data_IF_843001475969
#
_entry.id   IF_843001475969
#
_cell.length_a   1.000
_cell.length_b   1.000
_cell.length_c   1.000
_cell.angle_alpha   90.00
_cell.angle_beta   90.00
_cell.angle_gamma   90.00
#
_symmetry.space_group_name_H-M   'P 1'
#
loop_
_entity.id
_entity.type
_entity.pdbx_description
1 polymer ?
#
# COMPACT_ATOMS: atom_id res chain seq x y z
N UNK A 1 37.96 -46.64 14.24
CA UNK A 1 38.67 -47.09 13.20
C UNK A 1 37.96 -45.76 11.91
N UNK A 2 39.26 -45.25 11.58
CA UNK A 2 39.14 -45.18 10.27
C UNK A 2 38.03 -44.11 9.51
N UNK A 3 37.87 -42.98 8.98
CA UNK A 3 38.28 -42.14 7.52
C UNK A 3 38.09 -42.90 6.65
N UNK A 4 37.01 -42.48 5.77
CA UNK A 4 37.80 -41.09 4.77
C UNK A 4 36.82 -40.68 3.73
N UNK A 5 36.15 -40.05 3.68
CA UNK A 5 36.69 -38.85 2.40
C UNK A 5 35.94 -38.95 0.94
N UNK A 6 35.35 -37.37 0.61
CA UNK A 6 36.04 -37.11 -1.16
C UNK A 6 35.40 -36.88 -2.01
N UNK A 7 34.71 -35.86 -1.97
CA UNK A 7 34.30 -35.08 -3.86
C UNK A 7 33.92 -35.91 -5.02
N UNK A 8 32.89 -35.19 -5.70
CA UNK A 8 33.55 -35.48 -7.45
C UNK A 8 32.72 -33.75 -7.96
N UNK A 9 33.05 -32.62 -8.43
CA UNK A 9 33.36 -32.18 -9.26
C UNK A 9 32.33 -32.20 -10.47
N UNK A 10 32.13 -30.65 -10.51
CA UNK A 10 32.84 -29.51 -11.91
C UNK A 10 32.65 -30.26 -12.89
N UNK A 11 32.00 -29.82 -14.02
CA UNK A 11 32.36 -29.85 -15.49
C UNK A 11 32.08 -28.68 -16.00
N UNK A 12 33.42 -28.45 -16.59
CA UNK A 12 33.87 -27.57 -17.25
C UNK A 12 34.40 -27.60 -19.34
N UNK A 13 33.99 -26.26 -19.80
CA UNK A 13 34.54 -26.59 -21.31
C UNK A 13 33.83 -26.15 -22.40
N UNK A 14 32.99 -25.89 -23.16
CA UNK A 14 34.44 -25.51 -24.11
C UNK A 14 34.01 -24.23 -25.01
N UNK A 15 35.45 -22.88 -24.94
CA UNK A 15 35.42 -22.87 -26.37
C UNK A 15 34.27 -22.10 -27.19
N UNK A 16 34.85 -20.83 -28.07
CA UNK A 16 35.53 -19.86 -28.26
C UNK A 16 35.21 -18.72 -29.34
N UNK A 17 35.72 -17.91 -29.55
CA UNK A 17 36.31 -16.49 -30.21
C UNK A 17 35.85 -15.95 -31.20
N UNK A 18 35.97 -14.39 -31.69
CA UNK A 18 36.47 -13.81 -32.93
C UNK A 18 35.19 -12.94 -33.37
N UNK A 19 35.17 -11.69 -34.00
CA UNK A 19 36.17 -10.83 -34.28
C UNK A 19 35.63 -9.52 -34.29
N UNK A 20 36.70 -8.27 -33.99
CA UNK A 20 37.44 -7.10 -34.60
C UNK A 20 36.58 -6.24 -35.04
N UNK A 21 36.64 -4.70 -35.00
CA UNK A 21 36.47 -3.72 -35.90
C UNK A 21 35.62 -2.33 -35.71
N UNK A 22 35.58 -1.17 -34.69
CA UNK A 22 36.83 -0.27 -35.01
C UNK A 22 36.13 1.06 -35.90
N UNK A 23 36.50 2.32 -35.76
CA UNK A 23 35.60 3.38 -35.53
C UNK A 23 35.56 4.53 -36.83
N UNK A 24 34.79 5.58 -37.16
CA UNK A 24 35.05 7.17 -37.30
C UNK A 24 33.85 7.36 -37.79
N UNK A 25 33.59 8.93 -37.89
CA UNK A 25 34.65 10.13 -37.60
C UNK A 25 33.95 11.38 -37.92
N UNK A 26 33.99 12.52 -36.77
CA UNK A 26 33.97 13.62 -37.17
C UNK A 26 33.01 14.95 -38.78
N UNK A 27 32.25 15.01 -38.20
CA UNK A 27 32.49 16.96 -38.59
C UNK A 27 31.70 18.00 -38.19
N UNK A 28 32.61 18.91 -37.69
CA UNK A 28 31.74 20.43 -37.47
C UNK A 28 32.39 21.39 -38.70
N UNK A 29 31.67 22.38 -39.05
CA UNK A 29 31.88 23.55 -39.61
C UNK A 29 30.96 24.59 -39.47
N UNK A 30 31.39 25.64 -39.75
CA UNK A 30 30.62 27.08 -38.54
C UNK A 30 32.16 27.91 -39.78
N UNK A 31 31.98 29.44 -40.26
CA UNK A 31 30.41 29.81 -40.36
C UNK A 31 30.57 31.27 -41.91
N UNK A 32 28.95 31.56 -42.48
CA UNK A 32 28.94 33.01 -42.59
C UNK A 32 30.03 33.28 -44.26
N UNK A 33 29.06 34.19 -44.74
CA UNK A 33 28.04 34.96 -44.95
C UNK A 33 27.41 35.54 -46.42
N UNK A 34 26.23 36.32 -46.24
CA UNK A 34 25.94 37.46 -47.07
C UNK A 34 24.68 37.84 -47.18
N UNK A 35 24.52 39.53 -47.07
CA UNK A 35 23.19 40.00 -47.30
C UNK A 35 23.08 40.09 -48.38
N UNK A 36 21.63 40.60 -48.80
CA UNK A 36 21.29 42.06 -48.64
C UNK A 36 19.91 42.49 -48.48
N UNK A 37 19.67 43.76 -47.29
CA UNK A 37 18.47 44.44 -47.63
C UNK A 37 17.41 44.13 -48.36
N UNK A 38 15.93 44.16 -47.48
CA UNK A 38 14.46 44.50 -48.62
C UNK A 38 13.89 45.12 -47.37
N UNK A 39 13.28 46.04 -47.19
CA UNK A 39 12.34 46.25 -45.55
C UNK A 39 10.64 46.28 -46.33
N UNK A 40 9.96 46.04 -45.68
CA UNK A 40 8.35 45.66 -45.77
C UNK A 40 8.26 46.35 -44.35
N UNK A 41 7.36 47.49 -44.33
CA UNK A 41 6.46 48.45 -43.60
C UNK A 41 5.56 47.41 -42.93
N UNK A 42 5.93 48.22 -41.56
CA UNK A 42 4.90 48.21 -40.34
C UNK A 42 3.65 48.40 -40.44
N UNK A 43 3.16 46.81 -40.43
CA UNK A 43 2.14 46.92 -40.09
C UNK A 43 1.77 47.15 -38.48
N UNK A 44 0.69 48.35 -38.01
CA UNK A 44 -0.03 48.67 -36.90
C UNK A 44 -0.36 47.29 -36.38
N UNK A 45 -0.26 46.41 -35.37
CA UNK A 45 -0.75 45.23 -34.89
C UNK A 45 -1.54 45.60 -33.96
N UNK A 46 -2.82 45.45 -33.77
CA UNK A 46 -3.21 46.10 -32.65
C UNK A 46 -3.31 44.88 -31.21
N UNK A 47 -1.87 45.36 -30.45
CA UNK A 47 -2.26 44.26 -29.23
C UNK A 47 -3.64 43.70 -28.70
N UNK A 48 -3.98 42.88 -28.80
CA UNK A 48 -5.32 42.49 -28.48
C UNK A 48 -4.90 41.96 -26.83
N UNK A 49 -5.31 42.82 -25.63
CA UNK A 49 -4.93 42.58 -24.21
C UNK A 49 -5.85 41.18 -23.80
N UNK A 50 -4.64 40.08 -24.04
CA UNK A 50 -5.51 38.70 -23.67
C UNK A 50 -5.93 39.22 -22.31
N UNK A 51 -7.03 39.00 -21.73
CA UNK A 51 -8.20 39.05 -20.46
C UNK A 51 -7.57 37.98 -19.93
N UNK A 52 -7.05 38.08 -18.22
CA UNK A 52 -6.39 37.04 -17.99
C UNK A 52 -7.40 35.60 -17.59
N UNK A 53 -6.61 34.57 -18.24
CA UNK A 53 -7.15 33.24 -18.10
C UNK A 53 -7.37 32.97 -16.56
N UNK A 54 -8.44 33.29 -15.62
CA UNK A 54 -8.66 32.49 -14.14
C UNK A 54 -8.32 31.37 -14.00
N UNK A 55 -7.37 31.29 -13.35
CA UNK A 55 -6.73 30.22 -13.03
C UNK A 55 -7.81 29.35 -12.42
N UNK A 56 -7.94 27.81 -12.67
CA UNK A 56 -9.22 26.91 -12.47
C UNK A 56 -9.23 26.75 -10.89
N UNK A 57 -9.93 27.25 -10.41
CA UNK A 57 -10.63 27.36 -9.20
C UNK A 57 -10.73 25.86 -8.81
N UNK A 58 -9.81 25.73 -8.23
CA UNK A 58 -9.80 23.99 -7.71
C UNK A 58 -10.25 24.29 -6.39
N UNK A 59 -11.56 23.60 -6.97
CA UNK A 59 -12.85 23.04 -5.61
C UNK A 59 -12.52 22.72 -4.13
N UNK A 60 -12.35 22.69 -3.14
CA UNK A 60 -11.49 22.73 -1.83
C UNK A 60 -12.39 21.28 -1.54
N UNK A 61 -11.91 19.90 -1.55
CA UNK A 61 -12.57 19.13 -0.99
C UNK A 61 -13.53 19.08 0.05
N UNK A 62 -14.46 18.67 0.84
CA UNK A 62 -14.86 19.09 2.14
C UNK A 62 -15.83 17.48 2.33
N UNK A 63 -14.93 17.55 3.62
CA UNK A 63 -15.55 16.25 4.28
C UNK A 63 -16.67 16.00 4.43
N UNK A 64 -17.04 14.31 4.70
CA UNK A 64 -18.52 14.19 4.90
C UNK A 64 -19.18 14.38 6.29
N UNK A 65 -20.15 15.06 6.12
CA UNK A 65 -20.63 14.56 7.87
C UNK A 65 -20.05 13.33 8.59
N UNK A 66 -19.71 14.32 10.22
CA UNK A 66 -18.89 12.93 10.94
C UNK A 66 -17.50 12.92 10.85
N UNK A 67 -16.90 13.50 9.41
CA UNK A 67 -15.85 13.23 9.48
C UNK A 67 -15.07 14.72 9.70
N UNK A 68 -13.73 14.96 9.88
CA UNK A 68 -12.48 15.93 10.12
C UNK A 68 -11.51 16.06 9.29
N UNK A 69 -11.43 17.15 8.89
CA UNK A 69 -10.09 16.84 7.92
C UNK A 69 -8.95 16.84 8.13
N UNK A 70 -8.51 15.84 7.63
CA UNK A 70 -6.39 15.77 8.49
C UNK A 70 -5.70 16.13 6.68
N UNK A 71 -4.43 16.81 7.43
CA UNK A 71 -3.55 17.52 6.67
C UNK A 71 -1.95 16.25 7.54
N UNK A 72 -1.78 16.12 6.69
CA UNK A 72 -0.81 15.24 7.11
C UNK A 72 0.62 15.16 5.90
N UNK A 73 1.89 16.39 6.11
CA UNK A 73 2.58 17.26 5.45
C UNK A 73 1.74 17.46 4.03
N UNK A 74 1.93 16.84 2.84
CA UNK A 74 1.38 17.25 1.69
C UNK A 74 -0.05 16.45 1.56
N UNK A 75 -0.51 15.16 2.38
CA UNK A 75 -0.97 14.52 2.37
C UNK A 75 -2.56 14.99 2.90
N UNK A 76 -3.40 14.76 1.98
CA UNK A 76 -5.36 15.52 2.71
C UNK A 76 -5.74 14.14 2.99
N UNK A 77 -6.91 14.12 3.76
CA UNK A 77 -7.83 12.91 4.02
C UNK A 77 -8.78 13.45 4.63
N UNK A 78 -9.90 12.82 5.16
CA UNK A 78 -10.62 13.02 6.51
C UNK A 78 -11.07 11.93 7.30
N UNK A 79 -10.58 12.30 8.73
CA UNK A 79 -11.08 10.81 9.08
C UNK A 79 -12.46 10.80 10.65
N UNK A 80 -12.84 10.10 11.14
CA UNK A 80 -14.38 9.78 11.81
C UNK A 80 -14.34 10.22 12.49
N UNK A 81 -14.45 11.09 13.19
CA UNK A 81 -14.58 11.72 14.85
C UNK A 81 -14.86 11.06 15.66
N UNK A 82 -16.00 10.45 15.59
CA UNK A 82 -16.71 9.16 16.61
C UNK A 82 -15.71 8.01 16.99
N UNK A 83 -14.53 8.28 16.19
CA UNK A 83 -13.70 6.78 16.45
C UNK A 83 -11.73 7.68 16.68
N UNK A 84 -11.98 8.57 16.14
CA UNK A 84 -10.47 9.06 16.52
C UNK A 84 -10.78 10.69 16.95
N UNK A 85 -9.63 10.84 17.63
CA UNK A 85 -9.69 12.51 18.45
C UNK A 85 -8.75 13.33 17.60
N UNK A 86 -7.96 13.00 16.49
CA UNK A 86 -6.57 13.20 15.85
C UNK A 86 -5.95 12.03 15.24
N UNK A 87 -4.83 12.25 15.10
CA UNK A 87 -3.33 11.88 14.99
C UNK A 87 -2.12 12.00 15.01
N UNK A 88 -1.04 11.60 14.81
CA UNK A 88 0.35 11.41 15.21
C UNK A 88 0.44 11.82 13.38
N UNK A 89 1.55 12.36 12.64
CA UNK A 89 2.38 12.13 11.67
C UNK A 89 3.88 11.90 11.71
N UNK A 90 4.61 11.39 11.33
CA UNK A 90 5.68 10.81 10.91
C UNK A 90 6.57 10.65 9.75
N UNK A 91 7.56 11.57 9.38
CA UNK A 91 9.04 10.76 8.59
C UNK A 91 9.33 10.16 9.07
N UNK A 92 9.16 8.33 8.58
CA UNK A 92 10.07 7.57 9.01
C UNK A 92 11.07 7.42 7.80
N UNK A 93 12.38 7.55 8.82
CA UNK A 93 13.71 7.02 7.89
C UNK A 93 13.84 5.96 7.61
N UNK A 94 14.49 5.53 6.66
CA UNK A 94 14.84 4.22 5.53
C UNK A 94 15.35 3.32 6.57
N UNK A 95 15.04 2.32 6.49
CA UNK A 95 15.95 0.98 7.02
C UNK A 95 16.39 0.39 6.38
N UNK A 96 17.93 0.15 5.87
CA UNK A 96 18.15 -1.10 4.80
C UNK A 96 18.60 -2.01 5.46
N UNK A 97 18.45 -3.13 4.37
CA UNK A 97 18.15 -4.54 4.87
C UNK A 97 19.74 -4.81 5.55
N UNK A 98 19.72 -5.43 6.60
CA UNK A 98 21.11 -6.01 6.85
C UNK A 98 20.86 -7.40 7.45
N UNK A 99 21.61 -8.55 7.00
CA UNK A 99 21.79 -9.87 7.45
C UNK A 99 21.07 -10.16 8.93
N UNK A 100 21.62 -9.43 10.17
CA UNK A 100 20.44 -9.51 11.27
C UNK A 100 19.30 -8.76 11.47
N UNK A 101 18.72 -7.83 9.85
CA UNK A 101 17.25 -7.33 10.65
C UNK A 101 16.40 -8.68 9.17
N UNK A 102 15.11 -9.22 10.16
CA UNK A 102 14.26 -10.05 9.33
C UNK A 102 13.62 -8.92 8.31
N UNK A 103 12.75 -9.42 6.99
CA UNK A 103 12.08 -8.55 5.98
C UNK A 103 11.41 -8.02 6.37
N UNK A 104 10.90 -8.24 7.78
CA UNK A 104 9.70 -7.06 8.16
C UNK A 104 9.91 -6.34 9.24
N UNK A 105 11.82 -5.68 9.27
CA UNK A 105 11.81 -4.50 10.09
C UNK A 105 12.91 -4.05 9.18
N UNK A 106 12.50 -3.64 8.00
CA UNK A 106 13.18 -2.51 7.33
C UNK A 106 12.12 -2.39 6.37
N UNK A 107 12.29 -0.97 6.12
CA UNK A 107 11.48 0.13 5.32
C UNK A 107 12.02 0.98 4.33
N UNK A 108 11.54 1.29 3.19
CA UNK A 108 11.99 2.87 2.56
C UNK A 108 11.65 4.32 3.64
N UNK A 109 12.09 5.11 3.25
CA UNK A 109 11.61 6.57 3.59
C UNK A 109 9.76 6.74 3.52
N UNK A 110 9.23 7.11 4.26
CA UNK A 110 7.80 6.73 4.23
C UNK A 110 7.09 7.58 5.38
N UNK A 111 6.03 8.04 4.93
CA UNK A 111 5.05 8.42 6.11
C UNK A 111 4.28 7.56 6.65
N UNK A 112 4.08 7.77 8.07
CA UNK A 112 3.55 7.07 8.73
C UNK A 112 2.01 8.16 10.20
N UNK A 113 1.06 7.41 9.73
CA UNK A 113 0.04 7.95 10.76
C UNK A 113 -0.68 7.54 12.07
N UNK A 114 -0.38 7.56 12.95
CA UNK A 114 -0.84 7.07 14.55
C UNK A 114 -1.89 7.53 15.26
N UNK A 115 -3.49 6.78 14.61
CA UNK A 115 -4.53 7.97 14.91
C UNK A 115 -5.40 7.91 16.57
N UNK A 116 -5.46 8.83 17.56
CA UNK A 116 -5.28 8.94 18.87
C UNK A 116 -6.84 8.95 18.91
N UNK A 117 -7.32 8.12 20.43
CA UNK A 117 -8.48 8.58 20.89
C UNK A 117 -8.77 7.06 20.21
N UNK A 118 -8.74 5.99 19.70
CA UNK A 118 -9.10 5.05 18.61
C UNK A 118 -9.93 3.82 20.11
N UNK A 119 -10.97 3.47 19.58
CA UNK A 119 -11.77 2.64 20.82
C UNK A 119 -11.39 1.29 20.92
N UNK A 120 -11.07 0.46 20.09
CA UNK A 120 -11.12 -0.57 20.45
C UNK A 120 -9.25 -0.92 20.15
N UNK A 121 -8.85 -1.83 21.70
CA UNK A 121 -7.91 -1.93 22.08
C UNK A 121 -7.26 -2.92 21.25
N UNK A 122 -5.89 -3.34 20.68
CA UNK A 122 -5.25 -5.24 20.47
C UNK A 122 -3.72 -5.18 20.02
N UNK A 123 -3.31 -6.13 20.49
CA UNK A 123 -2.58 -6.64 21.45
C UNK A 123 -1.18 -6.71 20.67
N UNK A 124 -1.25 -6.29 19.24
CA UNK A 124 -0.36 -6.31 18.29
C UNK A 124 -0.70 -5.18 17.20
N UNK A 125 -1.54 -4.83 17.24
CA UNK A 125 -1.82 -3.57 16.06
C UNK A 125 -2.13 -2.51 16.59
N UNK A 126 -1.76 -1.20 16.30
CA UNK A 126 -2.18 -0.03 16.33
C UNK A 126 -3.32 0.47 14.90
N UNK A 127 -4.00 1.82 15.26
CA UNK A 127 -4.82 2.56 14.40
C UNK A 127 -3.78 3.29 13.45
N UNK A 128 -3.13 2.39 13.07
CA UNK A 128 -2.19 3.64 11.75
C UNK A 128 -2.26 3.50 9.82
N UNK A 129 -1.81 3.90 9.57
CA UNK A 129 -1.62 4.10 8.08
C UNK A 129 -0.23 4.44 7.33
N UNK A 130 -0.06 3.68 6.82
CA UNK A 130 1.56 3.79 6.68
C UNK A 130 1.40 4.20 4.24
N UNK A 131 2.11 5.41 4.34
CA UNK A 131 2.34 5.47 2.92
C UNK A 131 3.73 5.47 2.49
N UNK A 132 4.37 4.74 1.61
CA UNK A 132 5.12 4.25 0.99
C UNK A 132 5.45 4.78 -0.35
N UNK A 133 6.42 5.46 -0.44
CA UNK A 133 7.35 4.92 -2.25
C UNK A 133 7.31 4.05 -3.00
N UNK A 134 6.56 3.72 -3.81
CA UNK A 134 6.90 2.40 -4.43
C UNK A 134 8.34 2.02 -5.37
N UNK A 135 8.48 3.29 -5.56
CA UNK A 135 9.96 2.50 -6.72
C UNK A 135 11.05 2.68 -5.52
N UNK A 136 10.80 3.66 -4.24
CA UNK A 136 11.87 3.25 -3.35
C UNK A 136 11.80 1.93 -2.77
N UNK A 137 10.55 1.59 -2.62
CA UNK A 137 10.66 0.35 -1.94
C UNK A 137 10.79 -0.73 -2.61
N UNK A 138 10.68 -0.83 -4.23
CA UNK A 138 11.07 -1.72 -4.90
C UNK A 138 12.91 -1.94 -5.29
N UNK A 139 13.45 -0.60 -4.65
CA UNK A 139 14.56 -0.53 -5.01
C UNK A 139 15.44 -1.07 -3.68
N UNK A 140 14.75 -1.03 -2.82
CA UNK A 140 14.64 -1.46 -1.15
C UNK A 140 15.15 -3.01 -0.94
N UNK A 141 13.48 -3.62 -2.13
CA UNK A 141 13.08 -5.07 -1.71
C UNK A 141 12.84 -5.57 -2.99
N UNK A 142 13.41 -5.92 -3.99
CA UNK A 142 13.10 -5.99 -5.26
C UNK A 142 11.49 -7.19 -5.71
N UNK A 143 11.53 -8.02 -4.40
CA UNK A 143 10.33 -8.78 -4.42
C UNK A 143 8.81 -7.92 -4.51
N UNK A 144 9.37 -6.77 -3.60
CA UNK A 144 8.24 -5.65 -3.45
C UNK A 144 7.37 -5.82 -4.79
N UNK A 145 8.27 -5.74 -5.86
CA UNK A 145 7.56 -5.27 -7.55
C UNK A 145 6.63 -6.66 -8.00
N UNK A 146 6.53 -7.76 -7.06
CA UNK A 146 5.64 -8.88 -7.36
C UNK A 146 4.42 -8.12 -6.57
N UNK A 147 4.52 -7.79 -5.42
CA UNK A 147 3.50 -7.53 -4.43
C UNK A 147 2.63 -6.39 -5.25
N UNK A 148 3.49 -5.34 -5.71
CA UNK A 148 2.72 -4.03 -6.35
C UNK A 148 1.83 -4.57 -7.67
N UNK A 149 2.81 -5.71 -7.82
CA UNK A 149 2.30 -5.87 -9.57
C UNK A 149 0.94 -6.99 -9.15
N UNK A 150 0.59 -8.09 -8.34
CA UNK A 150 -0.34 -8.36 -7.55
C UNK A 150 -2.00 -7.69 -7.45
N UNK A 151 -1.37 -6.48 -6.63
CA UNK A 151 -2.15 -5.75 -6.18
C UNK A 151 -3.09 -5.02 -6.99
N UNK A 152 -1.67 -4.57 -8.41
CA UNK A 152 -2.52 -3.77 -9.61
C UNK A 152 -3.33 -4.57 -10.42
N UNK A 153 -3.27 -5.62 -10.55
CA UNK A 153 -4.20 -7.07 -10.90
C UNK A 153 -5.02 -7.25 -10.72
N UNK A 154 -5.47 -6.84 -9.19
CA UNK A 154 -6.35 -7.40 -8.55
C UNK A 154 -7.29 -6.54 -8.37
N UNK A 155 -7.06 -5.25 -8.22
CA UNK A 155 -7.39 -4.10 -8.47
C UNK A 155 -7.93 -3.83 -10.12
N UNK A 156 -7.47 -3.80 -10.65
CA UNK A 156 -7.89 -3.96 -12.15
C UNK A 156 -9.18 -5.12 -12.61
N UNK A 157 -9.25 -6.36 -11.62
CA UNK A 157 -10.18 -7.56 -11.87
C UNK A 157 -11.66 -7.33 -10.53
N UNK A 158 -11.33 -6.46 -9.24
CA UNK A 158 -12.12 -6.47 -8.73
C UNK A 158 -12.54 -7.80 -8.01
N UNK A 159 -12.18 -8.91 -8.09
CA UNK A 159 -12.20 -10.25 -7.60
C UNK A 159 -12.91 -10.14 -6.41
N UNK A 160 -14.12 -10.26 -5.87
CA UNK A 160 -14.82 -10.49 -5.12
C UNK A 160 -14.49 -11.35 -3.80
N UNK A 161 -13.45 -12.23 -4.44
CA UNK A 161 -13.55 -13.67 -3.62
C UNK A 161 -11.81 -14.06 -4.33
N UNK A 162 -10.89 -13.05 -3.78
CA UNK A 162 -9.49 -13.41 -4.21
C UNK A 162 -9.07 -14.41 -3.29
N UNK A 163 -7.82 -14.82 -3.70
CA UNK A 163 -7.21 -16.24 -2.59
C UNK A 163 -6.29 -15.31 -2.10
N UNK A 164 -5.84 -14.65 -2.18
CA UNK A 164 -4.58 -13.35 -1.80
C UNK A 164 -4.83 -11.89 -1.98
N UNK A 165 -4.81 -11.17 -0.98
CA UNK A 165 -4.86 -9.74 -1.01
C UNK A 165 -3.12 -9.27 -0.31
N UNK A 166 -2.43 -9.06 -1.47
CA UNK A 166 -1.29 -8.11 -1.04
C UNK A 166 -1.61 -6.79 0.13
N UNK A 167 -0.48 -7.58 0.88
CA UNK A 167 -0.88 -6.47 2.35
C UNK A 167 0.52 -5.89 2.23
N UNK A 168 1.15 -4.33 3.19
CA UNK A 168 2.32 -4.41 3.39
C UNK A 168 1.63 -3.64 5.20
N UNK A 169 2.55 -4.05 6.02
CA UNK A 169 3.71 -3.95 6.14
C UNK A 169 3.85 -5.66 6.52
N UNK A 170 4.79 -6.10 6.39
CA UNK A 170 5.05 -7.70 6.51
C UNK A 170 4.74 -7.97 8.10
N UNK A 171 4.33 -9.28 7.98
CA UNK A 171 4.26 -9.97 9.11
C UNK A 171 5.13 -10.86 9.48
N UNK A 172 5.98 -11.06 10.27
CA UNK A 172 6.27 -12.37 10.96
C UNK A 172 5.03 -13.56 11.37
N UNK A 173 4.08 -13.62 10.53
CA UNK A 173 2.81 -14.35 10.68
C UNK A 173 2.17 -14.89 9.50
N UNK A 174 0.92 -15.81 9.45
CA UNK A 174 0.40 -16.03 8.48
C UNK A 174 -1.09 -15.34 8.66
N UNK A 175 -1.44 -15.07 7.44
CA UNK A 175 -3.07 -14.06 6.96
C UNK A 175 -3.85 -15.29 7.31
N UNK A 176 -4.93 -15.31 8.52
CA UNK A 176 -5.84 -16.54 8.91
C UNK A 176 -7.11 -15.90 8.05
N UNK A 177 -7.26 -15.30 7.76
CA UNK A 177 -8.68 -14.74 7.07
C UNK A 177 -8.74 -13.69 6.06
N UNK A 178 -9.32 -13.59 5.30
CA UNK A 178 -9.98 -13.09 4.04
C UNK A 178 -11.27 -12.63 4.20
N UNK A 179 -12.26 -11.48 5.33
CA UNK A 179 -13.08 -11.49 5.13
C UNK A 179 -13.92 -10.01 4.58
N UNK A 180 -14.90 -9.93 3.87
CA UNK A 180 -15.67 -8.51 4.13
C UNK A 180 -14.76 -7.59 3.36
N UNK A 181 -14.52 -7.80 2.14
CA UNK A 181 -13.93 -7.70 0.68
C UNK A 181 -14.42 -6.50 0.19
N UNK A 182 -14.03 -5.43 0.10
CA UNK A 182 -14.32 -4.34 -1.07
C UNK A 182 -13.23 -3.59 -1.61
N UNK A 183 -13.91 -3.03 -2.86
CA UNK A 183 -12.83 -2.08 -3.83
C UNK A 183 -13.15 -0.74 -3.26
N UNK A 184 -12.45 0.06 -3.31
CA UNK A 184 -12.54 1.95 -2.69
C UNK A 184 -11.50 2.67 -3.91
N UNK A 185 -12.44 3.40 -3.95
CA UNK A 185 -11.81 4.26 -5.20
C UNK A 185 -11.71 5.59 -4.09
N UNK A 186 -10.24 6.29 -4.00
CA UNK A 186 -10.03 7.29 -3.72
C UNK A 186 -9.73 8.82 -4.32
N UNK A 187 -8.94 9.63 -4.15
CA UNK A 187 -9.35 10.83 -5.16
C UNK A 187 -8.37 10.66 -5.77
N UNK A 188 -7.04 10.22 -5.74
CA UNK A 188 -6.06 10.14 -6.81
C UNK A 188 -5.69 8.58 -6.89
N UNK A 189 -6.48 7.18 -6.96
CA UNK A 189 -6.34 5.97 -6.74
C UNK A 189 -7.69 5.20 -6.51
N UNK A 190 -7.13 3.70 -6.16
CA UNK A 190 -8.09 2.63 -5.91
C UNK A 190 -7.06 2.03 -4.49
N UNK A 191 -8.18 0.99 -3.86
CA UNK A 191 -7.54 0.40 -2.89
C UNK A 191 -8.68 -0.82 -3.33
N UNK A 192 -8.05 -1.88 -2.53
CA UNK A 192 -8.54 -3.37 -1.73
C UNK A 192 -8.77 -3.07 -0.46
N UNK A 193 -10.18 -2.83 0.55
CA UNK A 193 -10.20 -3.65 2.39
C UNK A 193 -10.71 -4.63 2.67
N UNK A 194 -10.27 -5.21 3.33
CA UNK A 194 -11.23 -6.46 3.85
C UNK A 194 -10.79 -5.79 5.49
N UNK A 195 -10.97 -7.84 6.30
CA UNK A 195 -10.96 -7.73 7.47
C UNK A 195 -10.20 -9.05 7.44
N UNK A 196 -9.26 -9.05 8.41
CA UNK A 196 -8.61 -10.22 8.74
C UNK A 196 -7.69 -10.11 9.97
N UNK A 197 -7.36 -11.16 10.43
CA UNK A 197 -6.28 -11.72 11.56
C UNK A 197 -4.52 -12.35 10.99
N UNK A 198 -4.12 -11.83 11.69
CA UNK A 198 -2.32 -12.59 11.80
C UNK A 198 -2.22 -13.36 12.52
N UNK A 199 -1.45 -14.55 12.68
CA UNK A 199 -1.34 -15.59 13.43
C UNK A 199 -0.14 -16.79 13.41
N UNK A 200 0.07 -17.36 14.17
CA UNK A 200 1.93 -18.37 13.84
C UNK A 200 1.41 -19.13 14.20
N UNK A 201 0.04 -19.42 14.76
CA UNK A 201 -0.65 -21.27 15.31
C UNK A 201 -1.94 -20.96 14.44
N UNK A 202 -2.42 -22.04 14.47
CA UNK A 202 -4.33 -22.31 14.64
C UNK A 202 -5.02 -22.16 15.52
N UNK A 203 -5.32 -20.39 15.99
CA UNK A 203 -6.24 -19.87 16.59
C UNK A 203 -7.54 -19.53 16.63
N UNK A 204 -8.01 -19.29 17.19
CA UNK A 204 -9.97 -18.51 16.60
C UNK A 204 -9.45 -17.27 16.40
N UNK A 205 -10.20 -16.42 15.23
CA UNK A 205 -10.22 -15.40 15.11
C UNK A 205 -11.07 -14.28 16.23
N UNK A 206 -10.46 -13.27 16.69
CA UNK A 206 -10.79 -12.73 17.83
C UNK A 206 -10.55 -10.71 17.78
N UNK A 207 -11.49 -10.65 19.15
CA UNK A 207 -11.57 -9.31 19.00
C UNK A 207 -10.26 -8.51 19.98
N UNK A 208 -8.77 -9.27 20.34
CA UNK A 208 -8.26 -8.58 20.64
C UNK A 208 -6.61 -8.25 19.31
N UNK A 209 -6.84 -9.29 18.14
CA UNK A 209 -5.93 -9.52 17.01
C UNK A 209 -6.97 -8.65 16.26
N UNK A 210 -7.68 -9.23 15.52
CA UNK A 210 -8.32 -8.81 14.26
C UNK A 210 -8.54 -7.55 13.96
N UNK A 211 -8.77 -7.10 12.57
CA UNK A 211 -8.50 -5.61 12.21
C UNK A 211 -8.39 -5.40 10.74
N UNK A 212 -9.59 -4.61 10.39
CA UNK A 212 -9.62 -3.81 9.45
C UNK A 212 -8.39 -3.35 8.71
N UNK A 213 -8.09 -3.94 7.40
CA UNK A 213 -7.05 -4.34 6.67
C UNK A 213 -7.27 -2.93 5.20
N UNK A 214 -6.21 -2.33 4.64
CA UNK A 214 -6.63 -1.62 3.59
C UNK A 214 -4.71 -1.71 2.76
N UNK A 215 -5.22 -2.17 1.23
CA UNK A 215 -3.95 -1.38 0.50
C UNK A 215 -4.48 -0.80 -0.85
N UNK A 216 -3.56 0.28 -1.00
CA UNK A 216 -4.28 0.93 -1.87
C UNK A 216 -2.89 1.51 -2.56
N UNK A 217 -3.42 1.96 -4.03
CA UNK A 217 -2.01 2.09 -4.76
C UNK A 217 -2.53 3.83 -5.59
N UNK A 218 -1.72 5.10 -5.87
CA UNK A 218 -2.19 6.10 -6.50
C UNK A 218 -2.35 5.82 -7.55
N UNK A 219 -3.32 6.84 -9.02
CA UNK A 219 -3.18 6.50 -10.11
C UNK A 219 -2.23 6.52 -10.69
N UNK A 220 -1.23 7.51 -10.65
CA UNK A 220 0.20 7.02 -11.11
C UNK A 220 1.16 6.36 -10.76
N UNK A 221 0.76 4.86 -9.97
CA UNK A 221 1.54 4.22 -9.27
C UNK A 221 2.82 4.37 -8.27
N UNK A 222 2.68 5.84 -8.04
CA UNK A 222 3.71 6.32 -7.28
C UNK A 222 3.96 6.02 -5.45
N UNK A 223 2.91 5.86 -5.02
CA UNK A 223 2.05 5.69 -3.34
C UNK A 223 1.25 4.22 -3.29
N UNK A 224 2.10 3.73 -2.32
CA UNK A 224 1.14 2.32 -1.83
C UNK A 224 0.70 3.03 -0.56
N UNK A 225 -0.43 2.83 -0.24
CA UNK A 225 -1.35 3.23 0.88
C UNK A 225 -1.52 2.08 1.61
N UNK A 226 -1.02 1.49 2.84
CA UNK A 226 -1.72 0.35 4.10
C UNK A 226 -2.36 1.16 4.90
N UNK A 227 -3.44 0.39 5.12
CA UNK A 227 -4.34 1.02 6.48
C UNK A 227 -4.42 -0.19 7.72
N UNK A 228 -4.12 -0.49 8.78
CA UNK A 228 -4.63 -1.31 9.81
C UNK A 228 -4.89 -0.15 10.99
N UNK A 229 -6.08 -1.11 10.82
CA UNK A 229 -6.89 -0.68 12.19
C UNK A 229 -7.67 -1.54 12.95
N UNK A 230 -7.59 -1.30 14.22
CA UNK A 230 -7.85 -2.62 14.89
C UNK A 230 -9.97 -3.10 15.26
N UNK A 231 -10.43 -3.77 14.61
CA UNK A 231 -12.11 -3.91 14.64
C UNK A 231 -12.16 -5.06 15.57
N UNK A 232 -13.44 -5.27 16.14
CA UNK A 232 -14.39 -6.23 16.92
C UNK A 232 -15.48 -6.54 16.10
N UNK A 233 -15.90 -7.62 16.41
CA UNK A 233 -17.36 -8.08 15.88
C UNK A 233 -17.68 -9.25 16.79
N UNK A 234 -19.36 -9.10 16.99
CA UNK A 234 -19.80 -10.21 18.13
C UNK A 234 -19.70 -11.71 17.75
N UNK A 235 -19.27 -11.95 16.43
CA UNK A 235 -19.02 -13.69 15.71
C UNK A 235 -17.53 -13.94 16.22
N UNK A 236 -16.81 -13.14 16.81
CA UNK A 236 -15.76 -13.03 17.18
C UNK A 236 -15.18 -13.61 18.23
N UNK A 237 -14.36 -14.72 18.30
CA UNK A 237 -14.16 -15.17 19.90
C UNK A 237 -13.39 -13.63 21.03
N UNK A 238 -13.52 -14.12 22.46
CA UNK A 238 -13.17 -12.67 22.99
C UNK A 238 -11.58 -12.58 22.89
N UNK A 239 -10.81 -13.47 23.17
CA UNK A 239 -9.10 -13.62 23.09
C UNK A 239 -8.50 -15.13 22.24
N UNK A 240 -7.60 -14.88 22.62
CA UNK A 240 -6.88 -16.47 21.97
C UNK A 240 -6.50 -17.37 23.10
N UNK A 241 -7.02 -17.14 24.18
CA UNK A 241 -6.36 -17.58 25.16
C UNK A 241 -7.57 -18.23 25.62
N UNK A 242 -8.95 -18.63 25.28
CA UNK A 242 -10.19 -19.47 25.71
C UNK A 242 -10.07 -20.38 24.64
N UNK A 243 -10.10 -21.55 25.30
CA UNK A 243 -10.04 -23.29 24.32
C UNK A 243 -11.65 -22.77 23.83
N UNK A 244 -11.54 -23.46 22.58
CA UNK A 244 -12.75 -23.52 21.39
C UNK A 244 -13.62 -24.63 22.45
N UNK A 245 -14.88 -24.57 22.29
CA UNK A 245 -16.09 -25.54 23.32
C UNK A 245 -15.75 -27.01 22.92
N UNK A 246 -15.32 -27.12 21.31
CA UNK A 246 -15.39 -28.47 20.82
C UNK A 246 -13.48 -29.13 21.03
N UNK A 247 -12.73 -28.19 22.05
CA UNK A 247 -11.20 -29.04 22.37
C UNK A 247 -10.28 -28.62 21.43
N UNK A 248 -8.97 -27.88 21.64
CA UNK A 248 -8.06 -27.41 20.84
C UNK A 248 -7.71 -28.94 19.31
N UNK A 249 -7.73 -30.36 19.98
CA UNK A 249 -7.69 -31.00 19.21
C UNK A 249 -8.59 -30.91 17.59
N UNK A 250 -9.97 -31.21 18.44
CA UNK A 250 -11.00 -31.01 17.24
C UNK A 250 -11.30 -29.82 16.64
N UNK A 251 -10.49 -28.56 17.03
CA UNK A 251 -10.58 -27.36 16.27
C UNK A 251 -9.67 -27.32 15.08
N UNK A 252 -8.91 -27.69 15.52
CA UNK A 252 -7.20 -27.92 14.98
C UNK A 252 -7.50 -28.62 13.77
N UNK A 253 -7.89 -29.81 13.59
CA UNK A 253 -8.90 -30.44 12.59
C UNK A 253 -10.09 -29.90 11.60
N UNK A 254 -9.93 -28.90 12.18
CA UNK A 254 -11.67 -28.84 11.69
C UNK A 254 -11.24 -27.22 10.98
N UNK A 255 -9.85 -26.58 10.97
CA UNK A 255 -9.70 -25.39 11.01
C UNK A 255 -9.89 -24.37 9.87
N UNK A 256 -9.83 -25.25 8.70
CA UNK A 256 -10.18 -24.50 7.47
C UNK A 256 -11.53 -24.34 7.05
N UNK A 257 -12.72 -25.36 7.71
CA UNK A 257 -13.91 -25.32 7.70
C UNK A 257 -14.51 -24.09 8.61
N UNK A 258 -13.82 -23.90 9.64
CA UNK A 258 -14.27 -22.68 10.50
C UNK A 258 -13.62 -21.95 9.92
N UNK A 259 -12.51 -21.55 9.78
CA UNK A 259 -12.25 -20.40 8.49
C UNK A 259 -13.90 -19.74 7.63
N UNK A 260 -13.61 -21.06 6.71
CA UNK A 260 -14.40 -20.72 5.32
C UNK A 260 -15.59 -20.48 5.79
N UNK A 261 -16.42 -21.09 6.62
CA UNK A 261 -17.52 -20.75 7.33
C UNK A 261 -17.96 -19.37 7.99
N UNK A 262 -16.40 -19.06 8.80
CA UNK A 262 -16.91 -17.40 9.55
C UNK A 262 -16.50 -16.75 8.45
N UNK A 263 -15.93 -16.64 7.37
CA UNK A 263 -15.54 -15.48 5.91
C UNK A 263 -17.40 -15.21 5.42
N UNK A 264 -17.70 -16.89 5.43
CA UNK A 264 -18.93 -16.77 4.94
C UNK A 264 -20.15 -15.99 5.50
N UNK A 265 -19.78 -16.15 7.08
CA UNK A 265 -20.56 -15.50 7.79
C UNK A 265 -20.65 -14.22 7.97
N UNK A 266 -19.65 -13.46 8.12
CA UNK A 266 -19.31 -12.42 7.84
C UNK A 266 -19.58 -11.39 6.85
N UNK A 267 -19.70 -12.31 5.33
CA UNK A 267 -20.04 -11.76 4.12
C UNK A 267 -21.01 -11.29 3.96
N UNK A 268 -22.15 -11.98 4.57
CA UNK A 268 -23.49 -11.52 5.06
C UNK A 268 -23.30 -10.29 5.87
N UNK A 269 -23.00 -9.92 6.98
CA UNK A 269 -23.21 -9.05 7.60
C UNK A 269 -22.76 -7.22 6.97
N UNK A 270 -23.81 -6.27 8.13
CA UNK A 270 -23.88 -5.12 7.38
C UNK A 270 -22.36 -4.45 8.28
N UNK A 271 -21.48 -3.35 7.25
CA UNK A 271 -20.18 -2.74 8.09
C UNK A 271 -20.66 -2.62 9.20
N UNK A 272 -21.73 -1.63 9.79
CA UNK A 272 -21.97 -1.34 11.16
C UNK A 272 -22.25 -2.52 12.55
N UNK A 273 -22.11 -4.27 11.80
CA UNK A 273 -21.52 -4.57 13.15
C UNK A 273 -20.58 -5.21 13.05
N UNK A 274 -19.84 -4.50 12.43
CA UNK A 274 -18.56 -3.81 13.32
C UNK A 274 -18.05 -2.90 13.80
N UNK A 275 -17.10 -3.01 14.98
CA UNK A 275 -16.98 -1.92 15.95
C UNK A 275 -15.45 -1.22 15.27
N UNK A 276 -14.71 -0.44 15.06
CA UNK A 276 -15.81 0.16 14.09
C UNK A 276 -16.44 0.27 13.23
N UNK A 277 -17.45 1.19 12.90
CA UNK A 277 -18.16 0.60 11.56
C UNK A 277 -17.21 0.88 10.15
N UNK A 278 -17.47 0.04 9.46
CA UNK A 278 -16.25 0.05 8.75
C UNK A 278 -16.69 0.84 7.53
N UNK A 279 -17.77 1.64 7.33
CA UNK A 279 -18.49 2.14 6.04
C UNK A 279 -17.72 3.72 6.59
N UNK A 280 -17.29 4.04 7.74
CA UNK A 280 -16.60 5.18 8.55
C UNK A 280 -15.24 4.92 8.13
N UNK A 281 -14.57 3.60 7.96
CA UNK A 281 -13.46 3.58 7.92
C UNK A 281 -12.76 3.58 6.42
N UNK A 282 -14.14 2.96 5.73
CA UNK A 282 -13.98 3.22 4.31
C UNK A 282 -13.89 4.19 3.48
N UNK A 283 -14.89 5.30 4.12
CA UNK A 283 -15.09 6.96 3.68
C UNK A 283 -13.60 7.24 3.81
N UNK A 284 -12.74 7.18 5.11
CA UNK A 284 -11.84 7.45 5.83
C UNK A 284 -11.15 7.54 4.38
N UNK A 285 -10.59 6.00 4.07
CA UNK A 285 -9.71 5.58 2.65
C UNK A 285 -10.46 6.34 1.57
N UNK A 286 -11.33 6.29 1.03
CA UNK A 286 -11.90 7.02 -0.17
C UNK A 286 -11.61 8.38 -0.16
N UNK A 287 -11.06 9.01 1.18
CA UNK A 287 -11.21 10.56 1.04
C UNK A 287 -9.46 11.27 0.81
N UNK A 288 -8.64 10.30 0.64
CA UNK A 288 -7.28 10.49 0.66
C UNK A 288 -6.92 11.07 -0.99
N UNK A 289 -6.04 12.11 -0.87
CA UNK A 289 -5.43 12.27 -1.65
C UNK A 289 -3.83 12.53 -1.28
N UNK A 290 -3.21 11.55 -2.23
CA UNK A 290 -1.38 11.70 -1.93
C UNK A 290 -0.58 12.48 -3.04
N UNK A 291 -0.40 13.46 -2.89
CA UNK A 291 0.07 14.43 -3.59
C UNK A 291 1.65 14.25 -4.84
N UNK A 292 2.09 13.94 -5.92
CA UNK A 292 3.39 13.68 -6.37
C UNK A 292 4.51 14.85 -5.42
N UNK A 293 5.49 13.85 -5.19
CA UNK A 293 6.50 14.39 -4.16
C UNK A 293 5.89 14.36 -2.20
N UNK A 294 4.78 13.57 -2.54
CA UNK A 294 5.16 13.54 -0.51
C UNK A 294 5.98 12.69 0.05
N UNK A 295 6.62 12.46 -0.30
CA UNK A 295 7.77 12.03 0.61
C UNK A 295 9.14 12.23 -0.33
N UNK A 296 9.95 13.15 0.31
CA UNK A 296 11.05 13.98 -0.55
C UNK A 296 12.19 12.93 -0.79
#
# INVERSE_FOLDING_TARGET
MKRLNLMLVIGALLLAALACSLPGQNTTETPEPNVPTDAPTEAITEEVTEAPTEAPTEEVYTCAPGMLPGYAFTVEFCYPSAYATGFNQALIAEVVPDPNLAPWDFNPDMIELNFNGYPVPNDYHTPTIWIYPVADYIALEPNTQTTITNLQTLLANQDPNPTSIPFLPKFNAAQMMQAQVSYLTFRNGQGVRFVTQYGQAVMPINNVSAFYAFSGLTEDGQYFISATFPITHPNFAVDNMIEPAEGWEVFSNNYETYITNLETTLAGQPTNAFTPDLAALDAMMESFLVPVGAIP
#
